data_IF_084666683695
#
_entry.id   IF_084666683695
#
_cell.length_a   1.000
_cell.length_b   1.000
_cell.length_c   1.000
_cell.angle_alpha   90.00
_cell.angle_beta   90.00
_cell.angle_gamma   90.00
#
_symmetry.space_group_name_H-M   'P 1'
#
loop_
_entity.id
_entity.type
_entity.pdbx_description
1 polymer ?
#
# COMPACT_ATOMS: atom_id res chain seq x y z
N UNK A 1 57.31 -23.56 22.55
CA UNK A 1 56.35 -22.99 23.30
C UNK A 1 55.79 -21.86 22.80
N UNK A 2 54.65 -21.99 21.95
CA UNK A 2 54.04 -21.05 21.17
C UNK A 2 52.76 -20.15 22.12
N UNK A 3 53.20 -18.79 22.91
CA UNK A 3 52.73 -17.96 23.65
C UNK A 3 51.25 -18.06 22.88
N UNK A 4 50.02 -18.59 22.80
CA UNK A 4 48.83 -17.88 22.59
C UNK A 4 48.29 -16.68 22.70
N UNK A 5 48.08 -16.10 22.19
CA UNK A 5 47.79 -14.71 22.20
C UNK A 5 46.19 -14.57 22.74
N UNK A 6 45.78 -14.83 24.72
CA UNK A 6 44.89 -14.91 25.00
C UNK A 6 44.37 -13.60 24.68
N UNK A 7 45.02 -12.58 24.95
CA UNK A 7 43.86 -11.13 24.78
C UNK A 7 43.25 -10.85 23.18
N UNK A 8 43.77 -11.68 22.13
CA UNK A 8 42.93 -11.24 20.87
C UNK A 8 41.56 -12.21 20.74
N UNK A 9 41.16 -13.32 22.11
CA UNK A 9 40.08 -14.10 21.76
C UNK A 9 39.27 -13.49 22.50
N UNK A 10 39.93 -12.95 23.58
CA UNK A 10 39.14 -12.18 24.76
C UNK A 10 38.22 -10.95 24.42
N UNK A 11 39.69 -10.06 23.68
CA UNK A 11 38.41 -8.76 22.32
C UNK A 11 37.22 -9.35 21.51
N UNK A 12 37.60 -10.38 21.21
CA UNK A 12 37.07 -11.11 19.92
C UNK A 12 35.65 -11.28 20.70
N UNK A 13 35.77 -12.17 21.73
CA UNK A 13 34.42 -12.52 22.64
C UNK A 13 34.30 -11.27 23.51
N UNK A 14 34.16 -10.16 23.60
CA UNK A 14 34.11 -8.81 24.22
C UNK A 14 33.23 -8.49 23.04
N UNK A 15 33.62 -8.10 22.16
CA UNK A 15 32.59 -8.00 21.02
C UNK A 15 31.86 -8.71 20.47
N UNK A 16 31.74 -9.41 20.54
CA UNK A 16 30.41 -10.66 20.17
C UNK A 16 29.64 -10.16 21.15
N UNK A 17 29.94 -10.37 22.59
CA UNK A 17 28.88 -10.27 23.59
C UNK A 17 28.48 -8.64 23.61
N UNK A 18 29.42 -7.72 22.86
CA UNK A 18 28.71 -6.12 23.38
C UNK A 18 27.71 -6.05 21.51
N UNK A 19 27.48 -6.84 20.66
CA UNK A 19 26.89 -6.71 19.38
C UNK A 19 25.65 -7.77 19.97
N UNK A 20 25.77 -8.78 20.76
CA UNK A 20 24.56 -9.76 20.95
C UNK A 20 23.75 -9.04 22.38
N UNK A 21 24.53 -8.03 22.92
CA UNK A 21 23.53 -6.90 23.84
C UNK A 21 22.88 -5.87 22.52
N UNK A 22 23.32 -5.48 21.66
CA UNK A 22 23.05 -4.62 20.93
C UNK A 22 21.59 -5.02 20.22
N UNK A 23 21.61 -6.40 19.96
CA UNK A 23 20.68 -6.72 19.04
C UNK A 23 19.21 -6.88 20.07
N UNK A 24 19.12 -7.24 21.50
CA UNK A 24 18.55 -7.94 21.96
C UNK A 24 17.23 -6.72 22.42
N UNK A 25 16.88 -6.21 21.35
CA UNK A 25 15.76 -5.06 21.73
C UNK A 25 14.45 -6.19 21.07
N UNK A 26 14.34 -6.57 22.69
CA UNK A 26 12.67 -7.08 22.38
C UNK A 26 11.59 -6.01 22.30
N UNK A 27 11.31 -5.83 20.94
CA UNK A 27 9.68 -5.49 20.75
C UNK A 27 9.22 -5.90 21.49
N UNK A 28 8.58 -5.57 23.07
CA UNK A 28 7.51 -5.90 23.69
C UNK A 28 6.66 -4.80 23.33
N UNK A 29 5.46 -5.53 22.43
CA UNK A 29 4.23 -4.30 22.88
C UNK A 29 4.19 -3.34 23.77
N UNK A 30 4.32 -2.26 23.37
CA UNK A 30 4.70 -1.25 24.63
C UNK A 30 3.27 -0.94 24.93
N UNK A 31 3.21 -1.21 26.25
CA UNK A 31 1.65 -0.80 26.65
C UNK A 31 1.16 0.79 26.68
N UNK A 32 0.20 0.84 25.82
CA UNK A 32 0.14 2.43 25.33
C UNK A 32 -0.85 2.95 26.62
N UNK A 33 -0.66 3.85 27.23
CA UNK A 33 -1.33 5.15 27.88
C UNK A 33 -2.44 4.94 27.82
N UNK A 34 -3.53 5.67 28.87
CA UNK A 34 -4.75 6.27 28.15
C UNK A 34 -4.63 7.37 27.58
N UNK A 35 -3.25 8.17 27.43
CA UNK A 35 -3.06 9.65 27.22
C UNK A 35 -1.49 10.05 26.96
N UNK A 36 -1.20 10.24 26.32
CA UNK A 36 0.34 10.52 25.47
C UNK A 36 -0.01 12.16 25.23
N UNK A 37 0.84 12.71 26.36
CA UNK A 37 0.88 14.47 26.31
C UNK A 37 2.38 14.60 26.46
N UNK A 38 3.11 16.03 26.63
CA UNK A 38 3.81 16.26 26.87
C UNK A 38 5.22 15.90 27.92
N UNK A 39 4.31 15.01 29.12
CA UNK A 39 5.51 14.66 29.49
C UNK A 39 5.54 13.73 29.62
N UNK A 40 4.83 12.74 28.94
CA UNK A 40 5.26 11.01 28.76
C UNK A 40 5.76 10.73 27.01
N UNK A 41 5.81 11.82 26.18
CA UNK A 41 5.48 11.54 25.05
C UNK A 41 7.12 11.50 24.13
N UNK A 42 8.08 11.43 24.92
CA UNK A 42 9.17 10.83 24.65
C UNK A 42 9.71 9.18 24.78
N UNK A 43 8.58 8.93 25.56
CA UNK A 43 8.68 7.01 25.58
C UNK A 43 8.00 6.74 24.04
N UNK A 44 7.22 6.86 23.39
CA UNK A 44 6.65 6.69 22.30
C UNK A 44 7.25 7.57 21.19
N UNK A 45 8.28 8.03 21.40
CA UNK A 45 8.90 8.79 20.04
C UNK A 45 8.90 7.86 19.37
N UNK A 46 8.83 6.63 19.09
CA UNK A 46 9.68 5.45 17.64
C UNK A 46 7.86 4.98 17.71
N UNK A 47 6.79 5.28 18.30
CA UNK A 47 5.51 5.03 17.61
C UNK A 47 4.93 6.25 16.77
N UNK A 48 5.57 7.44 17.18
CA UNK A 48 4.95 8.22 16.38
C UNK A 48 5.73 9.02 15.17
N UNK A 49 4.76 9.29 14.43
CA UNK A 49 5.79 10.16 12.93
C UNK A 49 6.20 11.24 13.67
N UNK A 50 7.56 12.08 12.96
CA UNK A 50 7.71 12.85 13.98
C UNK A 50 7.61 14.46 14.16
N UNK A 51 6.59 14.75 12.80
CA UNK A 51 5.73 15.59 12.72
C UNK A 51 4.54 15.50 14.09
N UNK A 52 4.05 14.43 14.64
CA UNK A 52 3.05 14.47 15.64
C UNK A 52 3.95 13.96 16.75
N UNK A 53 5.13 13.74 16.90
CA UNK A 53 5.89 13.67 18.32
C UNK A 53 6.21 15.09 18.47
N UNK A 54 6.56 15.77 17.33
CA UNK A 54 7.04 17.40 17.77
C UNK A 54 5.59 18.42 17.96
N UNK A 55 4.56 17.93 17.73
CA UNK A 55 3.43 19.16 18.60
C UNK A 55 2.90 18.31 19.59
N UNK A 56 3.05 16.97 19.76
CA UNK A 56 2.92 16.18 21.15
C UNK A 56 4.05 16.77 22.34
N UNK A 57 5.21 17.15 21.69
CA UNK A 57 6.48 17.73 22.59
C UNK A 57 6.25 19.17 22.95
N UNK A 58 5.59 20.15 22.07
CA UNK A 58 5.00 21.22 22.32
C UNK A 58 3.66 21.41 22.97
N UNK A 59 2.92 20.33 23.08
CA UNK A 59 1.50 20.71 24.04
C UNK A 59 0.71 21.04 22.85
N UNK A 60 1.20 21.32 21.80
CA UNK A 60 -0.15 21.64 20.66
C UNK A 60 -1.37 20.53 20.61
N UNK A 61 -0.84 19.29 21.21
CA UNK A 61 -1.82 17.94 20.98
C UNK A 61 -1.53 16.80 21.34
N UNK A 62 -2.52 16.34 22.13
CA UNK A 62 -2.25 15.31 23.09
C UNK A 62 -3.67 14.00 22.46
N UNK A 63 -2.78 12.43 22.43
CA UNK A 63 -2.92 11.53 22.17
C UNK A 63 -3.92 10.70 23.10
N UNK A 64 -4.96 10.34 22.96
CA UNK A 64 -5.84 9.30 23.37
C UNK A 64 -6.06 7.84 22.89
N UNK A 65 -5.10 6.76 23.32
CA UNK A 65 -5.02 5.82 22.69
C UNK A 65 -6.55 5.08 22.42
N UNK A 66 -7.44 4.47 21.75
CA UNK A 66 -8.41 4.31 22.08
C UNK A 66 -8.60 3.01 22.15
N UNK A 67 -9.01 1.90 22.90
CA UNK A 67 -8.64 0.33 22.65
C UNK A 67 -10.09 0.04 22.19
N UNK A 68 -9.89 -0.92 21.12
CA UNK A 68 -10.49 -1.61 19.95
C UNK A 68 -11.41 -2.40 20.84
N UNK A 69 -12.84 -2.27 21.03
CA UNK A 69 -13.61 -3.41 21.82
C UNK A 69 -14.13 -4.36 20.79
N UNK A 70 -13.42 -4.82 19.52
CA UNK A 70 -13.98 -5.63 18.53
C UNK A 70 -12.48 -6.28 17.97
N UNK A 71 -13.09 -7.85 17.64
CA UNK A 71 -11.91 -8.01 16.87
C UNK A 71 -11.89 -7.56 15.64
N UNK A 72 -11.08 -7.13 15.00
CA UNK A 72 -10.87 -6.56 13.60
C UNK A 72 -10.98 -7.66 12.93
N UNK A 73 -11.35 -7.73 11.87
CA UNK A 73 -11.84 -9.29 11.30
C UNK A 73 -12.68 -8.83 10.31
N UNK A 74 -12.47 -9.66 8.54
CA UNK A 74 -12.83 -9.50 7.38
C UNK A 74 -14.55 -9.98 7.48
N UNK A 75 -15.42 -10.03 6.75
CA UNK A 75 -16.26 -10.69 6.91
C UNK A 75 -16.49 -12.01 6.58
N UNK A 76 -17.35 -12.85 7.28
CA UNK A 76 -17.01 -14.47 7.06
C UNK A 76 -17.51 -15.18 5.43
N UNK A 77 -18.20 -14.14 4.94
CA UNK A 77 -18.29 -14.66 3.40
C UNK A 77 -17.06 -14.43 2.35
N UNK A 78 -15.76 -13.64 3.22
CA UNK A 78 -14.90 -13.32 2.24
C UNK A 78 -14.05 -14.13 2.95
N UNK A 79 -13.76 -14.67 4.09
CA UNK A 79 -12.98 -15.82 4.41
C UNK A 79 -13.19 -16.99 4.24
N UNK A 80 -14.49 -16.99 4.03
CA UNK A 80 -14.71 -18.64 3.49
C UNK A 80 -14.39 -18.63 1.78
N UNK A 81 -14.59 -17.50 1.15
CA UNK A 81 -14.23 -17.69 0.22
C UNK A 81 -12.10 -17.79 -0.39
N UNK A 82 -12.05 -17.30 0.49
CA UNK A 82 -10.20 -16.83 0.95
C UNK A 82 -9.77 -18.34 1.19
N UNK A 83 -10.65 -19.07 1.88
CA UNK A 83 -10.05 -20.57 2.32
C UNK A 83 -10.14 -21.23 1.09
N UNK A 84 -11.67 -21.59 0.25
CA UNK A 84 -11.08 -22.27 -1.07
C UNK A 84 -10.47 -21.82 -2.12
N UNK A 85 -9.41 -20.69 -1.64
CA UNK A 85 -8.81 -20.18 -2.21
C UNK A 85 -6.88 -21.14 -2.30
N UNK A 86 -6.98 -21.50 -1.24
CA UNK A 86 -5.81 -21.79 -0.78
C UNK A 86 -5.22 -23.43 -1.30
N UNK A 87 -3.85 -22.89 -1.86
CA UNK A 87 -2.76 -23.81 -2.55
C UNK A 87 -3.26 -23.63 -4.20
N UNK A 88 -4.59 -22.89 -4.80
CA UNK A 88 -4.91 -22.57 -6.22
C UNK A 88 -4.20 -21.57 -6.83
N UNK A 89 -3.79 -20.58 -6.66
CA UNK A 89 -3.08 -19.35 -7.26
C UNK A 89 -1.59 -19.44 -6.87
N UNK A 90 -0.80 -19.35 -8.02
CA UNK A 90 0.50 -18.89 -7.67
C UNK A 90 1.13 -17.67 -8.80
N UNK A 91 2.37 -16.96 -8.06
CA UNK A 91 2.59 -16.13 -9.12
C UNK A 91 3.89 -16.36 -9.96
N UNK A 92 3.55 -16.10 -11.67
CA UNK A 92 4.06 -16.68 -12.19
C UNK A 92 6.17 -15.37 -12.81
N UNK A 93 6.11 -15.81 -13.68
CA UNK A 93 7.64 -15.99 -13.77
C UNK A 93 7.91 -14.04 -14.20
N UNK A 94 6.73 -13.22 -14.71
CA UNK A 94 6.63 -12.22 -14.97
C UNK A 94 6.02 -11.09 -13.83
N UNK A 95 5.82 -11.80 -12.68
CA UNK A 95 5.32 -11.18 -11.16
C UNK A 95 3.99 -10.98 -11.27
N UNK A 96 3.08 -12.06 -12.07
CA UNK A 96 0.95 -11.91 -12.33
C UNK A 96 0.88 -13.14 -11.44
N UNK A 97 -0.16 -12.97 -11.16
CA UNK A 97 -1.40 -13.51 -10.39
C UNK A 97 -1.84 -14.93 -11.63
N UNK A 98 -1.10 -16.25 -11.09
CA UNK A 98 -1.78 -17.34 -11.94
C UNK A 98 -2.57 -18.26 -11.46
N UNK A 99 -3.54 -19.03 -12.25
CA UNK A 99 -4.06 -20.50 -11.61
C UNK A 99 -3.17 -21.64 -11.66
N UNK A 100 -2.32 -22.09 -10.61
CA UNK A 100 -1.70 -22.92 -10.78
C UNK A 100 -2.06 -24.30 -11.25
N UNK A 101 -3.17 -24.62 -12.02
CA UNK A 101 -3.52 -25.69 -12.97
C UNK A 101 -3.47 -25.61 -14.45
N UNK A 102 -4.23 -24.09 -14.69
CA UNK A 102 -4.30 -23.60 -16.00
C UNK A 102 -2.59 -22.86 -16.67
N UNK A 103 -2.10 -22.36 -15.55
CA UNK A 103 -0.68 -21.34 -15.74
C UNK A 103 -1.40 -20.14 -16.76
N UNK A 104 -2.45 -19.73 -16.67
CA UNK A 104 -3.42 -19.01 -17.24
C UNK A 104 -3.78 -17.87 -15.64
N UNK A 105 -4.74 -16.53 -16.21
CA UNK A 105 -4.67 -15.46 -15.18
C UNK A 105 -6.41 -15.95 -15.22
N UNK A 106 -6.98 -15.85 -13.49
CA UNK A 106 -8.25 -16.36 -13.11
C UNK A 106 -9.14 -15.56 -13.50
N UNK A 107 -9.86 -15.56 -14.21
CA UNK A 107 -11.13 -14.31 -14.94
C UNK A 107 -11.79 -13.57 -13.49
N UNK A 108 -11.93 -14.42 -12.46
CA UNK A 108 -12.88 -13.80 -11.38
C UNK A 108 -11.93 -14.47 -10.08
N UNK A 109 -11.33 -13.59 -8.96
CA UNK A 109 -11.16 -14.35 -8.11
C UNK A 109 -11.54 -13.32 -6.89
N UNK A 110 -12.76 -14.23 -5.61
CA UNK A 110 -12.93 -13.72 -4.91
C UNK A 110 -12.33 -14.33 -3.14
N UNK A 111 -12.09 -13.22 -2.92
CA UNK A 111 -11.41 -13.41 -1.46
C UNK A 111 -9.51 -13.31 -1.96
N UNK A 112 -9.31 -13.61 -0.43
CA UNK A 112 -7.75 -13.16 -0.30
C UNK A 112 -7.32 -14.51 -1.60
N UNK A 113 -6.28 -14.55 -2.22
CA UNK A 113 -5.68 -15.09 -3.03
C UNK A 113 -4.64 -16.40 -2.53
N UNK A 114 -3.84 -15.48 -1.46
CA UNK A 114 -3.21 -16.17 -0.65
C UNK A 114 -3.73 -16.52 0.75
N UNK A 115 -4.65 -17.34 1.22
CA UNK A 115 -4.62 -17.22 2.53
C UNK A 115 -3.83 -17.39 3.36
N UNK A 116 -3.12 -18.59 3.15
CA UNK A 116 -1.46 -18.66 3.88
C UNK A 116 -0.51 -18.66 2.81
N UNK A 117 0.52 -18.07 3.70
CA UNK A 117 1.61 -17.47 3.31
C UNK A 117 2.68 -17.93 3.81
N UNK A 118 3.94 -18.74 3.38
CA UNK A 118 5.19 -19.16 4.20
C UNK A 118 5.94 -18.11 4.07
N UNK A 119 6.55 -17.63 5.18
CA UNK A 119 7.36 -16.56 5.25
C UNK A 119 8.78 -16.69 4.48
N UNK A 120 9.03 -17.88 4.65
CA UNK A 120 10.38 -18.62 3.93
C UNK A 120 10.52 -18.61 2.21
N UNK A 121 9.09 -18.30 1.85
CA UNK A 121 9.01 -18.95 0.15
C UNK A 121 9.62 -17.23 -0.24
N UNK A 122 10.64 -17.22 -1.24
CA UNK A 122 10.99 -16.01 -2.05
C UNK A 122 10.08 -14.94 -2.53
N UNK A 123 8.71 -15.63 -2.78
CA UNK A 123 7.87 -14.87 -3.25
C UNK A 123 6.76 -14.20 -2.00
N UNK A 124 6.95 -14.39 -1.15
CA UNK A 124 5.91 -14.39 0.24
C UNK A 124 5.65 -12.61 -0.11
N UNK A 125 6.63 -12.22 -0.19
CA UNK A 125 6.65 -10.23 -0.45
C UNK A 125 5.28 -10.10 -1.53
N UNK A 126 5.59 -10.69 -2.46
CA UNK A 126 4.41 -10.34 -3.61
C UNK A 126 3.20 -11.01 -3.38
N UNK A 127 3.50 -12.34 -2.90
CA UNK A 127 1.96 -12.71 -2.15
C UNK A 127 1.56 -11.92 -1.31
N UNK A 128 1.77 -11.72 -0.42
CA UNK A 128 0.93 -10.18 0.81
C UNK A 128 0.82 -8.83 0.04
N UNK A 129 1.48 -8.23 -1.00
CA UNK A 129 1.18 -7.64 -2.15
C UNK A 129 0.14 -7.97 -2.48
N UNK A 130 -0.21 -8.91 -3.05
CA UNK A 130 -1.59 -9.55 -4.08
C UNK A 130 -2.87 -9.53 -2.67
N UNK A 131 -2.39 -9.57 -1.68
CA UNK A 131 -3.34 -10.10 -0.50
C UNK A 131 -3.92 -8.95 -0.36
N UNK A 132 -3.12 -7.98 -0.28
CA UNK A 132 -3.54 -6.05 0.15
C UNK A 132 -4.48 -5.77 -1.13
N UNK A 133 -4.05 -5.89 -2.38
CA UNK A 133 -4.56 -5.15 -3.75
C UNK A 133 -6.33 -6.10 -3.50
N UNK A 134 -6.41 -6.90 -3.31
CA UNK A 134 -7.61 -7.86 -3.64
C UNK A 134 -8.36 -7.50 -2.67
N UNK A 135 -8.49 -7.29 -1.19
CA UNK A 135 -9.12 -6.97 -0.58
C UNK A 135 -9.64 -5.18 -0.78
N UNK A 136 -8.93 -4.64 -1.75
CA UNK A 136 -9.39 -3.41 -2.45
C UNK A 136 -10.22 -3.89 -3.46
N UNK A 137 -10.25 -4.36 -4.30
CA UNK A 137 -11.18 -5.31 -5.98
C UNK A 137 -12.39 -5.84 -5.16
N UNK A 138 -12.39 -6.22 -3.98
CA UNK A 138 -13.57 -6.63 -3.18
C UNK A 138 -14.99 -5.35 -3.38
N UNK A 139 -14.39 -3.87 -3.25
CA UNK A 139 -15.28 -3.40 -3.22
C UNK A 139 -16.07 -2.76 -4.43
N UNK A 140 -15.65 -3.61 -6.24
CA UNK A 140 -16.69 -3.51 -6.75
C UNK A 140 -16.62 -2.44 -7.75
N UNK A 141 -16.35 -0.67 -6.98
CA UNK A 141 -16.06 -0.17 -7.74
C UNK A 141 -16.32 1.13 -6.70
N UNK A 142 -15.44 2.44 -6.23
CA UNK A 142 -15.58 3.28 -5.48
C UNK A 142 -15.67 4.82 -6.32
N UNK A 143 -16.40 5.85 -5.87
CA UNK A 143 -16.56 7.09 -5.84
C UNK A 143 -15.74 8.24 -4.67
N UNK A 144 -14.58 8.76 -5.24
CA UNK A 144 -14.03 9.49 -3.96
C UNK A 144 -14.26 10.84 -4.31
N UNK A 145 -14.11 11.85 -3.85
CA UNK A 145 -14.59 13.28 -3.70
C UNK A 145 -12.75 13.36 -3.06
N UNK A 146 -11.57 13.75 -4.20
CA UNK A 146 -10.48 13.82 -3.48
C UNK A 146 -10.49 15.47 -3.44
N UNK A 147 -9.84 16.32 -2.27
CA UNK A 147 -9.93 17.42 -2.65
C UNK A 147 -7.97 17.31 -1.96
N UNK A 148 -7.05 17.98 -2.52
CA UNK A 148 -5.47 18.06 -2.41
C UNK A 148 -5.75 19.91 -2.33
N UNK A 149 -5.11 20.11 -1.25
CA UNK A 149 -4.60 21.39 -0.51
C UNK A 149 -2.97 21.73 -0.50
N UNK A 150 -2.73 22.32 -0.89
CA UNK A 150 -1.20 22.85 -0.67
C UNK A 150 -1.53 24.12 0.68
N UNK A 151 -0.62 23.48 1.19
CA UNK A 151 -0.86 24.11 2.80
C UNK A 151 0.75 24.80 2.98
N UNK A 152 0.83 26.16 3.61
CA UNK A 152 1.90 26.95 4.33
C UNK A 152 2.16 27.30 5.40
N UNK A 153 2.49 27.74 5.83
CA UNK A 153 2.61 28.60 7.74
C UNK A 153 1.15 28.86 8.09
N UNK A 154 0.58 30.08 6.81
CA UNK A 154 -0.39 30.80 6.83
C UNK A 154 -1.76 30.48 6.89
N UNK A 155 -2.18 28.97 6.47
CA UNK A 155 -2.70 27.86 6.15
C UNK A 155 -2.84 27.59 4.42
N UNK A 156 -4.14 27.44 3.98
CA UNK A 156 -4.39 26.98 2.61
C UNK A 156 -4.00 28.12 1.62
N UNK A 157 -3.38 27.46 0.77
CA UNK A 157 -2.50 28.43 -0.29
C UNK A 157 -3.30 28.50 -1.71
N UNK A 158 -3.11 26.72 -1.75
CA UNK A 158 -4.08 26.42 -3.42
C UNK A 158 -5.08 25.42 -3.05
N UNK A 159 -5.85 25.15 -3.50
CA UNK A 159 -6.51 23.50 -3.74
C UNK A 159 -6.70 23.13 -5.07
N UNK A 160 -6.73 21.96 -5.28
CA UNK A 160 -7.59 21.23 -6.28
C UNK A 160 -8.44 20.21 -5.84
N UNK A 161 -9.92 20.20 -6.75
CA UNK A 161 -10.87 19.04 -6.27
C UNK A 161 -11.69 18.65 -7.39
N UNK A 162 -11.55 17.12 -7.02
CA UNK A 162 -12.28 16.41 -7.92
C UNK A 162 -12.69 15.25 -7.58
N UNK A 163 -13.32 14.44 -8.81
CA UNK A 163 -14.04 13.31 -8.53
C UNK A 163 -12.84 12.18 -9.23
N UNK A 164 -12.78 11.03 -7.92
CA UNK A 164 -12.07 9.75 -8.59
C UNK A 164 -12.92 8.79 -8.51
N UNK A 165 -13.23 8.18 -9.75
CA UNK A 165 -13.99 7.11 -10.13
C UNK A 165 -13.47 5.92 -10.08
N UNK A 166 -13.00 4.68 -9.62
CA UNK A 166 -12.50 3.38 -9.96
C UNK A 166 -13.77 2.36 -10.55
N UNK A 167 -13.79 1.22 -11.17
CA UNK A 167 -14.46 0.38 -11.65
C UNK A 167 -13.30 -0.49 -11.40
N UNK A 168 -13.73 -1.68 -10.21
CA UNK A 168 -12.85 -3.33 -10.64
C UNK A 168 -13.67 -4.29 -11.12
N UNK A 169 -13.48 -4.71 -12.31
CA UNK A 169 -14.01 -5.68 -12.54
C UNK A 169 -13.43 -7.42 -11.85
N UNK A 170 -12.20 -6.78 -11.08
CA UNK A 170 -11.93 -8.46 -10.50
C UNK A 170 -12.06 -8.61 -9.20
N UNK A 171 -12.09 -9.49 -8.49
CA UNK A 171 -12.60 -9.56 -6.43
C UNK A 171 -13.48 -9.45 -6.44
N UNK A 172 -15.10 -9.58 -7.55
CA UNK A 172 -16.18 -8.98 -6.84
C UNK A 172 -16.80 -10.64 -6.49
N UNK A 173 -17.86 -10.32 -5.82
CA UNK A 173 -18.45 -11.01 -5.58
C UNK A 173 -19.33 -12.20 -6.12
N UNK A 174 -19.64 -13.51 -6.23
CA UNK A 174 -20.02 -14.68 -7.72
C UNK A 174 -21.54 -14.42 -7.66
N UNK A 175 -21.86 -14.24 -8.57
CA UNK A 175 -22.70 -13.83 -9.23
C UNK A 175 -23.20 -12.27 -9.57
N UNK A 176 -22.01 -11.58 -9.30
CA UNK A 176 -21.88 -9.99 -9.69
C UNK A 176 -21.14 -9.67 -10.74
N UNK A 177 -20.25 -10.67 -11.15
CA UNK A 177 -19.04 -10.61 -12.53
C UNK A 177 -19.66 -10.14 -13.68
N UNK A 178 -18.50 -9.26 -14.03
CA UNK A 178 -18.33 -8.40 -15.48
C UNK A 178 -17.90 -9.44 -16.76
N UNK A 179 -18.61 -9.62 -17.69
CA UNK A 179 -17.60 -9.69 -18.63
C UNK A 179 -15.99 -9.54 -19.00
N UNK A 180 -15.01 -9.68 -19.30
CA UNK A 180 -13.98 -8.95 -19.14
C UNK A 180 -13.29 -9.49 -20.37
N UNK A 181 -13.79 -9.45 -21.58
CA UNK A 181 -12.83 -9.54 -22.51
C UNK A 181 -11.19 -9.26 -23.06
N UNK A 182 -11.00 -8.26 -22.20
CA UNK A 182 -9.98 -7.50 -22.45
C UNK A 182 -8.84 -7.44 -21.36
N UNK A 183 -9.36 -8.18 -20.20
CA UNK A 183 -8.14 -8.95 -19.46
C UNK A 183 -7.63 -7.48 -18.31
N UNK A 184 -8.73 -6.66 -18.06
CA UNK A 184 -8.64 -5.08 -17.68
C UNK A 184 -9.09 -5.60 -15.54
N UNK A 185 -8.58 -5.06 -15.37
CA UNK A 185 -8.21 -5.17 -13.58
C UNK A 185 -8.76 -3.95 -12.66
N UNK A 186 -9.28 -3.08 -13.61
CA UNK A 186 -9.78 -1.78 -12.97
C UNK A 186 -9.78 -1.05 -14.22
N UNK A 187 -10.85 -0.09 -14.35
CA UNK A 187 -10.37 1.93 -14.82
C UNK A 187 -10.57 2.42 -13.96
N UNK A 188 -9.79 3.39 -13.66
CA UNK A 188 -10.08 4.89 -13.05
C UNK A 188 -9.94 5.68 -13.72
N UNK A 189 -11.15 6.17 -13.56
CA UNK A 189 -11.13 7.72 -14.38
C UNK A 189 -11.28 9.30 -13.24
N UNK A 190 -10.73 10.01 -13.61
CA UNK A 190 -10.66 11.18 -12.03
C UNK A 190 -10.81 12.84 -13.21
N UNK A 191 -11.69 12.74 -12.80
CA UNK A 191 -12.35 14.54 -13.02
C UNK A 191 -11.95 15.72 -12.12
N UNK A 192 -11.56 16.49 -12.88
CA UNK A 192 -11.05 17.60 -12.11
C UNK A 192 -12.40 18.91 -12.03
N UNK A 193 -12.89 19.03 -11.18
CA UNK A 193 -14.12 19.95 -10.98
C UNK A 193 -13.54 21.44 -10.43
N UNK A 194 -12.67 21.47 -9.73
CA UNK A 194 -11.99 22.98 -9.35
C UNK A 194 -10.67 22.77 -8.79
N UNK A 195 -10.00 24.12 -9.11
CA UNK A 195 -10.48 25.31 -9.65
C UNK A 195 -10.82 25.39 -10.75
N UNK A 196 -11.67 26.57 -11.22
CA UNK A 196 -11.91 26.83 -12.44
C UNK A 196 -10.79 26.86 -13.79
N UNK A 197 -10.24 27.27 -13.48
CA UNK A 197 -8.67 27.25 -14.23
C UNK A 197 -8.07 26.04 -14.82
N UNK A 198 -8.48 24.72 -14.54
CA UNK A 198 -8.07 23.42 -14.47
C UNK A 198 -9.63 22.92 -14.40
N UNK A 199 -10.06 23.22 -14.39
CA UNK A 199 -12.17 22.68 -14.47
C UNK A 199 -12.24 21.55 -15.95
N UNK A 200 -12.67 20.57 -15.83
CA UNK A 200 -12.64 19.85 -17.06
C UNK A 200 -11.24 19.02 -17.27
N UNK A 201 -10.31 19.13 -16.94
CA UNK A 201 -8.91 18.05 -16.83
C UNK A 201 -9.80 16.78 -16.77
N UNK A 202 -9.97 15.73 -17.41
CA UNK A 202 -10.31 14.08 -17.10
C UNK A 202 -8.90 13.16 -17.46
N UNK A 203 -8.96 12.66 -16.38
CA UNK A 203 -7.76 11.47 -16.80
C UNK A 203 -8.12 9.72 -16.69
N UNK A 204 -7.97 9.43 -17.63
CA UNK A 204 -8.69 7.91 -17.59
C UNK A 204 -6.94 7.08 -17.78
N UNK A 205 -7.19 5.53 -17.10
CA UNK A 205 -6.64 4.59 -16.33
C UNK A 205 -6.85 3.40 -17.14
N UNK A 206 -6.14 2.23 -17.83
CA UNK A 206 -6.76 1.40 -18.03
C UNK A 206 -5.62 0.45 -17.67
N UNK A 207 -6.02 -0.50 -16.41
CA UNK A 207 -4.91 -1.34 -15.97
C UNK A 207 -5.35 -2.60 -15.88
N UNK A 208 -4.43 -3.22 -16.52
CA UNK A 208 -4.61 -4.41 -17.24
C UNK A 208 -3.70 -5.48 -16.21
N UNK A 209 -4.55 -6.46 -15.85
CA UNK A 209 -4.17 -7.88 -14.94
C UNK A 209 -3.21 -8.67 -15.87
N UNK A 210 -2.96 -8.59 -17.26
CA UNK A 210 -1.58 -9.23 -18.21
C UNK A 210 -0.50 -8.42 -17.89
N UNK A 211 0.64 -9.08 -18.08
CA UNK A 211 2.08 -7.89 -18.43
C UNK A 211 1.94 -7.16 -19.23
N UNK A 212 0.83 -7.02 -19.97
CA UNK A 212 1.04 -5.31 -20.70
C UNK A 212 0.82 -3.87 -19.79
N UNK A 213 1.33 -3.27 -20.39
CA UNK A 213 1.72 -1.73 -19.72
C UNK A 213 0.42 -1.29 -19.67
N UNK A 214 0.17 -0.25 -18.38
CA UNK A 214 -1.08 -0.12 -18.26
C UNK A 214 -1.30 1.58 -19.31
N UNK A 215 -2.30 1.74 -20.02
CA UNK A 215 -3.07 2.78 -20.81
C UNK A 215 -3.60 4.17 -20.40
N UNK A 216 -3.03 5.11 -20.33
CA UNK A 216 -3.51 6.14 -19.63
C UNK A 216 -3.60 7.45 -20.54
N UNK A 217 -4.52 7.90 -20.55
CA UNK A 217 -5.28 9.19 -21.46
C UNK A 217 -5.15 10.36 -20.53
N UNK A 218 -5.00 11.29 -20.93
CA UNK A 218 -4.98 12.96 -20.41
C UNK A 218 -5.87 13.43 -21.28
N UNK A 219 -7.06 13.98 -21.03
CA UNK A 219 -7.49 15.56 -21.80
C UNK A 219 -7.35 16.58 -20.88
N UNK A 220 -6.97 17.77 -21.82
CA UNK A 220 -6.57 18.86 -21.02
C UNK A 220 -8.05 19.67 -22.04
N UNK A 221 -8.78 20.81 -20.83
CA UNK A 221 -9.69 21.01 -21.89
C UNK A 221 -9.69 22.58 -22.41
N UNK A 222 -8.53 23.05 -22.20
CA UNK A 222 -7.58 24.34 -22.85
C UNK A 222 -7.62 24.02 -23.92
N UNK A 223 -7.06 22.96 -24.63
CA UNK A 223 -6.41 22.82 -25.65
C UNK A 223 -7.28 21.60 -26.92
N UNK A 224 -8.51 21.15 -25.70
CA UNK A 224 -9.45 20.00 -26.09
C UNK A 224 -8.68 19.14 -26.91
N UNK A 225 -7.63 18.54 -26.73
CA UNK A 225 -7.18 17.35 -27.13
C UNK A 225 -6.99 16.18 -25.92
N UNK A 226 -7.02 14.66 -26.26
CA UNK A 226 -6.91 13.59 -25.47
C UNK A 226 -5.16 13.43 -25.96
N UNK A 227 -3.96 13.18 -24.79
CA UNK A 227 -3.31 12.51 -25.10
C UNK A 227 -2.74 11.21 -24.36
N UNK A 228 -2.43 9.90 -25.05
CA UNK A 228 -1.72 9.22 -24.63
C UNK A 228 -0.48 9.28 -24.22
N UNK A 229 -0.61 8.84 -22.62
CA UNK A 229 0.44 9.58 -21.66
C UNK A 229 1.04 8.09 -21.47
N UNK A 230 2.68 7.98 -20.84
CA UNK A 230 3.28 6.64 -20.21
C UNK A 230 2.47 5.67 -19.26
N UNK A 231 3.09 4.76 -19.24
CA UNK A 231 2.38 3.69 -17.77
C UNK A 231 2.71 4.30 -16.62
N UNK A 232 4.00 4.81 -16.82
CA UNK A 232 5.08 5.71 -15.70
C UNK A 232 4.51 7.05 -15.43
N UNK A 233 2.94 7.71 -15.78
CA UNK A 233 2.45 8.75 -15.64
C UNK A 233 1.66 8.71 -14.13
N UNK A 234 2.09 7.27 -13.56
CA UNK A 234 1.14 7.22 -12.32
C UNK A 234 1.91 7.57 -11.15
N UNK A 235 3.52 7.87 -11.75
CA UNK A 235 4.19 8.55 -10.44
C UNK A 235 4.57 9.94 -10.44
N UNK A 236 3.91 10.20 -11.50
CA UNK A 236 4.17 11.92 -11.88
C UNK A 236 2.92 12.55 -10.36
N UNK A 237 3.52 13.96 -10.59
CA UNK A 237 3.26 14.71 -9.60
C UNK A 237 1.26 14.91 -10.08
N UNK A 238 0.31 14.18 -8.71
CA UNK A 238 -1.10 14.38 -8.86
C UNK A 238 -1.24 15.76 -9.09
N UNK A 239 -2.42 15.79 -9.94
CA UNK A 239 -3.04 17.32 -10.32
C UNK A 239 -1.90 18.37 -10.45
N UNK A 240 -0.98 17.52 -11.24
CA UNK A 240 -0.64 18.79 -11.91
C UNK A 240 0.21 19.55 -11.36
N UNK A 241 1.12 19.21 -10.43
CA UNK A 241 1.95 19.44 -9.74
C UNK A 241 1.67 19.56 -8.19
N UNK A 242 1.17 18.61 -7.56
CA UNK A 242 1.27 18.76 -5.86
C UNK A 242 2.26 17.80 -5.71
N UNK A 243 2.43 17.38 -4.69
CA UNK A 243 4.03 16.23 -3.98
C UNK A 243 3.26 15.38 -3.71
N UNK A 244 1.88 14.85 -3.98
CA UNK A 244 1.48 13.54 -4.03
C UNK A 244 1.43 12.69 -5.40
N UNK A 245 1.81 11.27 -5.25
CA UNK A 245 1.90 10.75 -6.83
C UNK A 245 0.51 9.38 -6.77
N UNK A 246 0.15 9.03 -7.66
CA UNK A 246 -1.22 8.32 -8.11
C UNK A 246 -0.68 7.28 -7.27
N UNK A 247 0.27 6.35 -7.26
CA UNK A 247 0.85 5.40 -6.35
C UNK A 247 0.84 5.20 -4.98
N UNK A 248 0.48 6.28 -4.24
CA UNK A 248 0.47 6.37 -2.98
C UNK A 248 -0.76 6.70 -2.60
N UNK A 249 -1.87 6.04 -3.26
CA UNK A 249 -3.63 5.93 -3.28
C UNK A 249 -3.58 4.70 -2.42
N UNK A 250 -3.85 4.29 -1.68
CA UNK A 250 -4.14 3.53 -0.33
C UNK A 250 -2.96 2.74 -0.13
N UNK A 251 -1.46 3.62 -0.34
CA UNK A 251 -0.18 2.83 0.32
C UNK A 251 0.45 2.32 -0.68
N UNK A 252 -0.31 1.44 -1.07
CA UNK A 252 0.23 0.65 -2.45
C UNK A 252 -1.10 0.91 -3.75
N UNK A 253 -0.80 1.66 -4.82
CA UNK A 253 -1.07 1.93 -5.78
C UNK A 253 -0.59 1.02 -7.19
N UNK A 254 0.80 0.60 -7.48
CA UNK A 254 1.36 0.15 -8.09
C UNK A 254 0.84 -1.10 -8.82
N UNK A 255 1.51 -1.93 -9.91
CA UNK A 255 1.06 -3.27 -10.47
C UNK A 255 2.51 -3.87 -9.41
N UNK A 256 1.93 -4.84 -8.95
CA UNK A 256 2.77 -5.62 -7.96
C UNK A 256 3.43 -6.74 -9.00
N UNK A 257 3.69 -6.55 -10.46
CA UNK A 257 4.56 -7.15 -11.22
C UNK A 257 5.77 -6.43 -11.69
N UNK A 258 5.60 -5.04 -11.22
CA UNK A 258 6.73 -3.84 -11.77
C UNK A 258 7.89 -4.16 -10.86
N UNK A 259 7.27 -4.12 -9.73
CA UNK A 259 8.22 -4.04 -8.35
C UNK A 259 9.06 -4.83 -8.08
N UNK A 260 10.24 -5.25 -7.45
CA UNK A 260 10.87 -5.87 -6.44
C UNK A 260 10.31 -5.66 -4.93
N UNK A 261 9.36 -6.77 -4.57
CA UNK A 261 9.15 -7.03 -3.24
C UNK A 261 10.41 -7.82 -2.67
N UNK A 262 10.57 -7.18 -1.07
CA UNK A 262 11.70 -8.13 -0.36
C UNK A 262 11.44 -7.51 1.11
N UNK A 263 10.83 -9.01 1.39
CA UNK A 263 10.31 -8.93 3.07
C UNK A 263 11.73 -9.19 3.50
N UNK A 264 11.66 -8.22 4.33
CA UNK A 264 12.51 -7.83 5.71
C UNK A 264 11.76 -8.72 7.25
N UNK A 265 12.09 -9.74 6.97
CA UNK A 265 11.32 -10.65 8.03
C UNK A 265 12.21 -10.34 9.03
N UNK A 266 11.82 -9.20 9.90
CA UNK A 266 12.96 -9.21 11.40
C UNK A 266 12.18 -10.43 12.02
N UNK A 267 13.26 -11.79 12.65
CA UNK A 267 12.42 -12.57 13.34
C UNK A 267 11.85 -11.40 14.33
N UNK A 268 10.81 -11.67 14.62
CA UNK A 268 9.88 -11.42 15.88
C UNK A 268 10.35 -12.27 17.16
#
# INVERSE_FOLDING_TARGET
MKRMNILKYFGLSLYSLFVLFLCGGNVQAMDLPNVIDKTNCSKYKELLIPAMYRAVEKGDYVITPGKINFKYKHNDTFLAASAINEGKFDIGSDGELIDKHTGKYPENIYGLPFPKIDLKDPKAAEKIIYNFDFQRYRFMGSRENTRVMWVNEKGEERYAQGLDQRLYLNGRPPGREIKNPEKVLYYQFQNVMEPMSVKGTNTMCYVYMDARQDTNYAYVPAIRRIRQTGSTMRSEPYYMGSDSWMDMNFMWGGKTSTMKEILIANSI
#
